data_IF_567881341461
#
_entry.id   IF_567881341461
#
_cell.length_a   1.000
_cell.length_b   1.000
_cell.length_c   1.000
_cell.angle_alpha   90.00
_cell.angle_beta   90.00
_cell.angle_gamma   90.00
#
_symmetry.space_group_name_H-M   'P 1'
#
loop_
_entity.id
_entity.type
_entity.pdbx_description
1 polymer ?
#
# COMPACT_ATOMS: atom_id res chain seq x y z
N UNK A 1 3.71 -16.00 1.22
CA UNK A 1 2.83 -15.88 0.20
C UNK A 1 4.00 -14.16 -0.72
N UNK A 2 4.11 -14.06 -1.96
CA UNK A 2 4.99 -13.21 -3.03
C UNK A 2 4.06 -12.16 -3.42
N UNK A 3 4.12 -10.75 -3.17
CA UNK A 3 3.11 -9.75 -3.58
C UNK A 3 4.61 -9.35 -4.46
N UNK A 4 3.69 -8.42 -5.96
CA UNK A 4 3.49 -7.60 -6.46
C UNK A 4 3.32 -6.34 -6.22
N UNK A 5 3.88 -5.47 -6.49
CA UNK A 5 3.15 -3.64 -5.80
C UNK A 5 3.06 -3.23 -7.51
N UNK A 6 2.53 -2.95 -8.01
CA UNK A 6 2.01 -2.18 -9.10
C UNK A 6 2.44 -0.44 -8.35
N UNK A 7 3.00 -0.19 -9.13
CA UNK A 7 3.65 1.18 -8.73
C UNK A 7 2.76 2.37 -9.43
N UNK A 8 2.00 3.45 -9.20
CA UNK A 8 1.27 4.22 -9.91
C UNK A 8 1.71 5.40 -9.58
N UNK A 9 1.95 6.73 -10.83
CA UNK A 9 1.70 7.69 -10.05
C UNK A 9 0.89 8.56 -11.04
N UNK A 10 -0.11 8.52 -10.61
CA UNK A 10 -1.52 9.69 -10.94
C UNK A 10 -1.54 10.79 -10.11
N UNK A 11 -0.96 10.85 -9.47
CA UNK A 11 -0.68 12.51 -8.28
C UNK A 11 -0.60 12.03 -6.73
N UNK A 12 -0.91 12.99 -6.35
CA UNK A 12 -0.50 13.24 -4.73
C UNK A 12 -1.54 14.17 -4.56
N UNK A 13 -2.30 13.62 -3.03
CA UNK A 13 -2.96 14.72 -2.40
C UNK A 13 -2.15 15.66 -1.53
N UNK A 14 -0.62 15.55 -1.23
CA UNK A 14 0.48 15.44 -0.51
C UNK A 14 -0.40 16.00 0.96
N UNK A 15 -0.96 15.35 1.58
CA UNK A 15 -1.58 14.95 3.21
C UNK A 15 -0.42 14.11 3.56
N UNK A 16 -0.14 13.59 3.93
CA UNK A 16 1.17 12.79 4.24
C UNK A 16 2.53 13.31 4.88
N UNK A 17 2.92 13.56 6.16
CA UNK A 17 4.03 14.50 6.49
C UNK A 17 5.21 13.79 6.29
N UNK A 18 5.19 12.80 6.18
CA UNK A 18 6.67 11.70 5.66
C UNK A 18 6.83 11.44 4.43
N UNK A 19 6.54 11.98 3.69
CA UNK A 19 6.45 11.38 2.29
C UNK A 19 7.31 11.59 1.56
N UNK A 20 8.37 10.59 1.31
CA UNK A 20 9.41 10.28 1.39
C UNK A 20 9.17 10.92 -0.74
N UNK A 21 8.32 10.84 -1.28
CA UNK A 21 7.77 10.91 -2.65
C UNK A 21 7.80 12.59 -2.78
N UNK A 22 8.00 13.53 -1.74
CA UNK A 22 7.52 15.01 -1.86
C UNK A 22 8.98 15.60 -1.39
N UNK A 23 10.17 14.67 -0.65
CA UNK A 23 11.32 15.31 -0.44
C UNK A 23 12.47 14.72 -1.41
N UNK A 24 12.34 13.93 -1.38
CA UNK A 24 12.68 13.22 -2.81
C UNK A 24 13.03 13.70 -4.30
N UNK A 25 11.46 14.34 -4.78
CA UNK A 25 11.54 14.89 -6.23
C UNK A 25 11.38 13.28 -7.28
N UNK A 26 11.16 11.87 -6.49
CA UNK A 26 11.31 10.56 -7.35
C UNK A 26 10.69 10.34 -8.72
N UNK A 27 11.12 10.52 -9.38
CA UNK A 27 10.56 10.77 -10.79
C UNK A 27 10.38 9.30 -11.22
N UNK A 28 9.18 8.94 -10.99
CA UNK A 28 9.07 7.45 -10.73
C UNK A 28 8.08 7.87 -12.47
N UNK A 29 7.91 6.65 -13.19
CA UNK A 29 6.95 7.00 -14.66
C UNK A 29 5.86 7.29 -14.80
N UNK A 30 5.28 7.85 -15.31
CA UNK A 30 4.00 7.81 -15.80
C UNK A 30 3.00 7.32 -15.96
N UNK A 31 1.92 6.80 -15.13
CA UNK A 31 1.48 5.65 -15.39
C UNK A 31 0.53 5.91 -16.94
N UNK A 32 0.32 4.52 -17.29
CA UNK A 32 -0.24 4.72 -18.79
C UNK A 32 -1.16 3.27 -18.80
N UNK A 33 -1.71 3.33 -19.95
CA UNK A 33 -2.95 1.97 -20.19
C UNK A 33 -1.88 0.83 -20.73
N UNK A 34 -0.58 1.68 -21.75
CA UNK A 34 -0.16 0.26 -22.13
C UNK A 34 1.17 -0.32 -21.11
N UNK A 35 1.50 0.39 -19.56
CA UNK A 35 2.28 -0.10 -18.73
C UNK A 35 1.91 -1.08 -18.25
N UNK A 36 0.64 -1.51 -18.51
CA UNK A 36 0.00 -2.41 -17.55
C UNK A 36 0.14 -4.24 -19.01
N UNK A 37 0.54 -3.77 -19.90
CA UNK A 37 0.58 -4.87 -20.87
C UNK A 37 1.17 -5.91 -20.51
N UNK A 38 2.52 -6.16 -19.70
CA UNK A 38 3.18 -7.09 -19.34
C UNK A 38 2.92 -7.63 -17.78
N UNK A 39 1.78 -6.60 -17.09
CA UNK A 39 1.54 -7.45 -15.91
C UNK A 39 1.09 -8.90 -15.57
N UNK A 40 0.41 -9.60 -16.16
CA UNK A 40 -0.23 -11.12 -16.66
C UNK A 40 1.39 -11.70 -16.63
N UNK A 41 1.77 -11.77 -17.64
CA UNK A 41 3.16 -12.37 -17.30
C UNK A 41 4.14 -12.42 -16.45
N UNK A 42 4.80 -10.84 -15.86
CA UNK A 42 5.36 -10.31 -15.31
C UNK A 42 4.85 -10.86 -13.90
N UNK A 43 3.27 -11.35 -13.43
CA UNK A 43 3.20 -12.17 -12.37
C UNK A 43 3.16 -13.92 -12.27
N UNK A 44 3.06 -14.01 -13.72
CA UNK A 44 3.38 -15.27 -13.79
C UNK A 44 4.57 -15.85 -13.22
N UNK A 45 5.91 -15.17 -14.19
CA UNK A 45 7.08 -15.31 -14.08
C UNK A 45 8.00 -15.38 -12.58
N UNK A 46 7.11 -14.39 -12.12
CA UNK A 46 7.79 -13.99 -10.49
C UNK A 46 7.28 -14.91 -9.72
N UNK A 47 5.94 -15.86 -10.01
CA UNK A 47 5.43 -16.93 -9.10
C UNK A 47 4.26 -15.86 -8.28
N UNK A 48 3.90 -14.55 -7.85
CA UNK A 48 3.42 -13.64 -7.40
C UNK A 48 1.78 -14.12 -6.48
N UNK A 49 1.45 -14.55 -5.90
CA UNK A 49 0.47 -14.67 -4.91
C UNK A 49 -0.65 -13.91 -4.55
N UNK A 50 -0.49 -12.57 -4.22
CA UNK A 50 -1.19 -11.40 -4.71
C UNK A 50 -0.38 -10.23 -5.43
N UNK A 51 -1.41 -9.46 -5.55
CA UNK A 51 -0.79 -7.94 -6.58
C UNK A 51 -1.68 -7.22 -5.97
N UNK A 52 -0.71 -6.06 -5.47
CA UNK A 52 -1.06 -4.58 -4.80
C UNK A 52 -0.88 -3.66 -5.46
N UNK A 53 -1.73 -2.28 -5.32
CA UNK A 53 -1.51 -1.57 -5.50
C UNK A 53 -0.56 -0.08 -4.76
N UNK A 54 0.26 0.65 -4.99
CA UNK A 54 0.58 1.71 -4.54
C UNK A 54 1.72 2.66 -5.25
N UNK A 55 1.20 3.23 -4.59
CA UNK A 55 2.20 4.65 -5.49
C UNK A 55 3.56 5.26 -5.30
N UNK A 56 3.95 5.95 -6.51
CA UNK A 56 4.63 7.14 -6.51
C UNK A 56 3.83 8.56 -6.04
N UNK A 57 3.13 8.42 -5.36
CA UNK A 57 1.94 9.18 -4.68
C UNK A 57 0.39 8.37 -4.08
N UNK A 58 -0.47 8.81 -4.62
CA UNK A 58 -1.62 7.77 -3.96
C UNK A 58 -2.50 7.34 -5.31
N UNK A 59 -2.47 5.87 -5.43
CA UNK A 59 -3.20 5.35 -6.03
C UNK A 59 -4.68 5.57 -6.93
N UNK A 60 -5.71 6.46 -5.59
CA UNK A 60 -6.98 7.08 -5.95
C UNK A 60 -6.77 8.40 -6.45
N UNK A 61 -5.63 8.87 -6.40
CA UNK A 61 -5.72 10.55 -6.71
C UNK A 61 -6.37 10.74 -7.99
N UNK A 62 -7.86 11.59 -8.02
CA UNK A 62 -8.22 12.03 -9.00
C UNK A 62 -9.18 10.41 -9.96
N UNK A 63 -8.97 9.68 -9.01
CA UNK A 63 -9.67 8.37 -9.26
C UNK A 63 -10.21 8.09 -10.73
N UNK A 64 -11.46 9.21 -10.66
CA UNK A 64 -12.53 8.99 -11.66
C UNK A 64 -12.00 9.78 -13.32
N UNK A 65 -10.83 10.21 -13.22
CA UNK A 65 -9.97 10.15 -13.98
C UNK A 65 -9.06 9.21 -15.07
N UNK A 66 -9.11 7.66 -14.07
CA UNK A 66 -8.29 6.58 -14.38
C UNK A 66 -8.69 5.67 -14.69
N UNK A 67 -10.09 5.43 -14.36
CA UNK A 67 -11.74 4.43 -14.55
C UNK A 67 -10.91 3.20 -15.56
N UNK A 68 -10.01 3.88 -16.38
CA UNK A 68 -9.75 2.96 -17.68
C UNK A 68 -8.69 1.78 -17.21
N UNK A 69 -7.69 2.61 -16.79
CA UNK A 69 -6.82 1.91 -15.82
C UNK A 69 -6.40 0.68 -14.94
N UNK A 70 -8.09 0.68 -14.03
CA UNK A 70 -8.60 -0.06 -12.89
C UNK A 70 -9.32 -1.12 -13.78
N UNK A 71 -10.05 -0.63 -14.75
CA UNK A 71 -10.22 -1.40 -15.60
C UNK A 71 -9.88 -2.69 -16.36
N UNK A 72 -8.69 -2.01 -16.91
CA UNK A 72 -7.93 -3.35 -17.42
C UNK A 72 -6.93 -4.11 -16.54
N UNK A 73 -6.69 -3.35 -15.19
CA UNK A 73 -5.82 -3.91 -13.75
C UNK A 73 -6.48 -5.35 -13.27
N UNK A 74 -8.03 -4.20 -13.07
CA UNK A 74 -8.53 -6.24 -12.59
C UNK A 74 -8.88 -6.10 -13.75
N UNK A 75 -9.30 -6.61 -15.08
CA UNK A 75 -9.32 -7.27 -15.65
C UNK A 75 -8.65 -8.35 -15.83
N UNK A 76 -7.17 -8.47 -15.68
CA UNK A 76 -5.59 -8.97 -15.60
C UNK A 76 -6.02 -9.79 -14.41
N UNK A 77 -5.92 -8.81 -13.33
CA UNK A 77 -5.96 -9.62 -11.89
C UNK A 77 -7.18 -11.18 -11.92
N UNK A 78 -8.33 -10.32 -12.90
CA UNK A 78 -9.43 -11.74 -12.78
C UNK A 78 -8.91 -12.90 -14.08
N UNK A 79 -8.13 -12.69 -14.39
CA UNK A 79 -7.41 -13.69 -15.34
C UNK A 79 -6.62 -13.93 -15.06
N UNK A 80 -5.63 -13.90 -13.96
CA UNK A 80 -4.62 -14.75 -13.41
C UNK A 80 -4.78 -15.47 -12.27
N UNK A 81 -5.43 -17.01 -12.43
CA UNK A 81 -5.55 -18.03 -11.19
C UNK A 81 -4.45 -18.08 -10.11
N UNK A 82 -4.72 -18.19 -8.90
CA UNK A 82 -3.39 -18.23 -7.60
C UNK A 82 -4.16 -19.29 -6.76
N UNK A 83 -3.16 -20.38 -6.19
CA UNK A 83 -3.75 -21.12 -5.42
C UNK A 83 -3.62 -20.63 -4.31
N UNK A 84 -5.18 -19.81 -3.09
CA UNK A 84 -4.83 -18.81 -2.28
C UNK A 84 -5.97 -19.72 -1.60
N UNK A 85 -5.82 -19.02 -0.20
CA UNK A 85 -6.45 -19.99 0.80
C UNK A 85 -7.37 -20.61 0.25
N UNK A 86 -6.63 -21.90 0.08
CA UNK A 86 -6.64 -22.94 0.03
C UNK A 86 -7.56 -23.85 -1.00
N UNK A 87 -7.64 -22.53 -2.33
CA UNK A 87 -8.21 -23.06 -3.58
C UNK A 87 -7.82 -22.20 -4.81
N UNK A 88 -7.89 -22.67 -5.94
CA UNK A 88 -7.81 -21.90 -6.77
C UNK A 88 -9.09 -20.92 -7.56
N UNK A 89 -8.67 -19.49 -6.99
CA UNK A 89 -8.79 -18.06 -7.91
C UNK A 89 -8.43 -16.83 -8.15
N UNK A 90 -9.49 -16.05 -8.84
CA UNK A 90 -8.28 -14.74 -8.92
C UNK A 90 -7.01 -14.51 -8.32
N UNK A 91 -5.93 -13.51 -8.43
CA UNK A 91 -5.03 -13.40 -7.75
C UNK A 91 -6.04 -11.90 -7.50
N UNK A 92 -5.55 -12.11 -5.92
CA UNK A 92 -6.47 -11.02 -4.46
C UNK A 92 -5.37 -10.25 -4.83
N UNK A 93 -6.10 -8.96 -4.81
CA UNK A 93 -5.88 -7.65 -4.82
C UNK A 93 -5.77 -6.85 -3.81
N UNK A 94 -4.72 -6.02 -3.38
CA UNK A 94 -4.60 -5.08 -2.17
C UNK A 94 -4.31 -4.07 -2.61
N UNK A 95 -4.97 -3.00 -2.29
CA UNK A 95 -5.00 -1.43 -2.24
C UNK A 95 -4.70 -0.47 -1.07
N UNK A 96 -3.40 -0.11 -1.79
CA UNK A 96 -3.01 0.82 -0.51
C UNK A 96 -3.42 2.41 -1.09
N UNK A 97 -3.83 3.09 0.22
CA UNK A 97 -3.90 4.28 -0.15
C UNK A 97 -3.80 5.03 1.62
N UNK A 98 -3.88 6.51 1.11
CA UNK A 98 -3.72 7.71 2.40
C UNK A 98 -5.69 8.30 1.96
N UNK A 99 -6.17 7.68 0.83
CA UNK A 99 -7.79 8.43 1.36
C UNK A 99 -8.23 7.50 2.18
N UNK A 100 -9.17 7.96 2.76
CA UNK A 100 -10.51 7.31 3.74
C UNK A 100 -11.47 7.21 2.72
N UNK A 101 -12.04 6.07 3.38
CA UNK A 101 -13.27 5.17 2.77
C UNK A 101 -13.99 6.65 1.96
N UNK A 102 -14.76 7.72 2.71
CA UNK A 102 -15.68 8.49 2.21
C UNK A 102 -14.79 9.56 1.48
N UNK A 103 -13.43 9.39 1.11
CA UNK A 103 -12.85 10.50 0.46
C UNK A 103 -13.18 10.14 -1.44
N UNK A 104 -13.61 9.03 -1.77
CA UNK A 104 -13.31 8.42 -3.12
C UNK A 104 -14.41 7.70 -3.65
N UNK A 105 -14.47 7.44 -4.65
CA UNK A 105 -15.49 6.34 -5.29
C UNK A 105 -15.03 5.17 -5.78
N UNK A 106 -13.73 4.86 -5.16
CA UNK A 106 -13.29 4.03 -5.26
C UNK A 106 -14.43 2.52 -5.20
N UNK A 107 -14.31 1.68 -5.78
CA UNK A 107 -14.98 0.15 -5.29
C UNK A 107 -14.09 -0.57 -4.19
N UNK A 108 -13.91 -0.63 -2.93
CA UNK A 108 -13.22 -1.04 -2.00
C UNK A 108 -13.18 -2.18 -1.82
N UNK A 109 -14.74 -2.98 -2.01
CA UNK A 109 -14.75 -3.84 -1.82
C UNK A 109 -14.68 -5.22 -3.73
N UNK A 110 -13.92 -4.50 -4.39
CA UNK A 110 -13.52 -5.14 -5.41
C UNK A 110 -12.26 -6.09 -4.69
N UNK A 111 -11.40 -5.83 -3.83
CA UNK A 111 -9.76 -5.88 -2.76
C UNK A 111 -9.97 -6.78 -1.82
N UNK A 112 -9.55 -7.73 -1.97
CA UNK A 112 -9.21 -8.56 -0.69
C UNK A 112 -8.85 -8.30 0.30
N UNK A 113 -7.74 -7.22 0.14
CA UNK A 113 -7.08 -6.25 1.17
C UNK A 113 -7.35 -4.78 0.99
N UNK A 114 -8.07 -3.62 1.64
CA UNK A 114 -7.47 -2.81 1.95
C UNK A 114 -6.72 -2.21 3.08
N UNK A 115 -5.51 -1.14 2.49
CA UNK A 115 -4.67 -0.91 3.82
C UNK A 115 -4.10 0.83 3.83
N UNK A 116 -5.04 1.74 4.26
CA UNK A 116 -5.18 2.77 4.79
C UNK A 116 -3.78 3.09 5.63
N UNK A 117 -3.11 4.00 4.62
CA UNK A 117 -2.26 4.84 5.51
C UNK A 117 -2.92 6.32 6.25
N UNK A 118 -2.73 5.55 7.49
CA UNK A 118 -3.02 6.68 8.32
C UNK A 118 -2.67 8.16 9.10
N UNK A 119 -2.26 9.02 8.90
CA UNK A 119 -1.57 9.60 9.65
C UNK A 119 -2.00 10.34 11.17
N UNK A 120 -2.99 10.14 11.80
CA UNK A 120 -3.72 10.12 12.97
C UNK A 120 -4.36 9.02 13.68
N UNK A 121 -4.83 8.90 14.78
CA UNK A 121 -5.82 8.20 15.42
C UNK A 121 -7.08 8.77 15.12
N UNK A 122 -7.42 9.85 14.99
CA UNK A 122 -8.68 10.22 14.28
C UNK A 122 -8.95 9.93 12.97
N UNK A 123 -8.31 9.98 12.18
CA UNK A 123 -9.01 9.02 10.50
C UNK A 123 -9.41 7.91 10.92
N UNK A 124 -8.62 6.76 11.94
CA UNK A 124 -9.08 5.38 12.10
C UNK A 124 -11.22 5.52 12.14
N UNK A 125 -11.33 6.92 12.38
CA UNK A 125 -13.01 6.93 12.30
C UNK A 125 -13.68 7.12 11.38
N UNK A 126 -12.87 7.36 10.27
CA UNK A 126 -13.30 7.64 9.00
C UNK A 126 -12.59 6.39 7.97
N UNK A 127 -12.00 5.47 8.61
CA UNK A 127 -12.06 4.29 7.75
C UNK A 127 -13.67 2.99 8.24
N UNK A 128 -13.87 2.83 7.21
CA UNK A 128 -15.38 1.50 7.86
C UNK A 128 -14.91 0.62 5.81
N UNK A 129 -15.61 -0.38 6.47
CA UNK A 129 -15.59 -1.84 5.66
C UNK A 129 -16.45 -1.37 4.36
N UNK A 130 -16.55 -1.38 3.50
CA UNK A 130 -17.23 -1.55 2.37
C UNK A 130 -18.27 -2.88 1.52
N UNK A 131 -16.95 -4.51 1.90
CA UNK A 131 -17.41 -5.51 1.85
C UNK A 131 -16.68 -6.25 2.67
N UNK A 132 -16.16 -7.44 1.95
CA UNK A 132 -15.69 -8.43 3.03
C UNK A 132 -13.87 -8.37 2.42
N UNK A 133 -13.65 -7.06 2.18
CA UNK A 133 -12.13 -7.21 2.22
C UNK A 133 -11.84 -6.77 3.78
N UNK A 134 -10.80 -7.55 3.80
CA UNK A 134 -9.14 -7.11 4.96
C UNK A 134 -9.48 -5.81 5.28
N UNK A 135 -9.29 -5.32 6.32
CA UNK A 135 -9.07 -3.53 6.13
C UNK A 135 -8.03 -3.47 7.64
N UNK A 136 -6.73 -2.84 6.91
CA UNK A 136 -5.69 -2.81 7.51
C UNK A 136 -5.66 -1.35 7.73
N UNK A 137 -5.16 -0.69 8.65
CA UNK A 137 -4.46 0.68 9.64
C UNK A 137 -3.32 0.71 9.17
N UNK A 138 -2.06 1.50 8.53
CA UNK A 138 -0.89 1.32 8.70
C UNK A 138 -0.49 3.11 9.27
N UNK A 139 0.47 3.52 9.90
CA UNK A 139 0.78 4.21 10.78
C UNK A 139 2.41 4.46 10.53
N UNK A 140 3.03 5.48 9.84
CA UNK A 140 4.50 5.71 10.17
C UNK A 140 4.91 6.34 11.08
N UNK A 141 5.60 5.48 12.16
CA UNK A 141 6.01 5.88 13.59
C UNK A 141 7.31 7.28 13.50
N UNK A 142 6.85 8.30 13.52
CA UNK A 142 7.79 9.28 13.48
C UNK A 142 8.21 9.90 15.17
N UNK A 143 9.41 10.63 14.76
CA UNK A 143 9.97 11.37 15.93
C UNK A 143 8.85 11.29 17.28
N UNK A 144 7.70 12.02 17.04
CA UNK A 144 6.78 12.64 17.73
C UNK A 144 5.77 11.89 18.41
N UNK A 145 5.82 10.15 17.93
CA UNK A 145 5.30 9.39 18.40
C UNK A 145 5.58 9.04 20.24
N UNK A 146 5.03 8.81 20.91
CA UNK A 146 5.13 8.21 22.03
C UNK A 146 4.40 6.71 22.79
N UNK A 147 4.77 5.68 23.54
CA UNK A 147 4.36 4.56 23.79
C UNK A 147 2.98 4.93 24.40
N UNK A 148 2.40 5.60 24.55
CA UNK A 148 1.14 6.13 24.48
C UNK A 148 0.54 6.35 23.41
N UNK A 149 0.93 6.81 22.34
CA UNK A 149 -0.07 7.14 20.97
C UNK A 149 -0.09 5.89 20.22
N UNK A 150 0.73 4.69 20.54
CA UNK A 150 1.20 3.33 19.90
C UNK A 150 -0.09 2.54 20.58
N UNK A 151 -0.37 2.87 21.72
CA UNK A 151 -1.27 2.13 22.42
C UNK A 151 -2.57 2.16 22.60
N UNK A 152 -2.78 3.54 22.46
CA UNK A 152 -4.32 4.23 21.98
C UNK A 152 -4.61 4.05 20.56
N UNK A 153 -3.69 3.61 19.92
CA UNK A 153 -4.12 3.13 18.07
C UNK A 153 -4.36 1.87 18.21
N UNK A 154 -3.73 0.59 19.27
CA UNK A 154 -3.64 -0.47 19.13
C UNK A 154 -5.25 -0.66 19.41
N UNK A 155 -5.53 0.01 20.76
CA UNK A 155 -7.06 -0.09 21.59
C UNK A 155 -8.01 0.49 20.72
N UNK A 156 -7.73 1.46 19.75
CA UNK A 156 -8.65 1.85 19.38
C UNK A 156 -9.07 0.87 17.70
N UNK A 157 -8.08 0.23 17.12
CA UNK A 157 -8.09 -0.77 16.29
C UNK A 157 -8.64 -2.21 16.63
N UNK A 158 -8.27 -2.58 18.02
CA UNK A 158 -8.73 -3.92 18.97
C UNK A 158 -10.02 -3.75 19.36
N UNK A 159 -10.82 -2.44 19.26
CA UNK A 159 -12.20 -2.38 19.54
C UNK A 159 -13.40 -1.63 18.42
N UNK A 160 -12.40 -1.56 17.25
CA UNK A 160 -13.25 -1.34 15.96
C UNK A 160 -13.92 -2.60 15.16
N UNK A 161 -15.07 -2.25 14.83
CA UNK A 161 -15.60 -3.22 13.45
C UNK A 161 -15.40 -2.85 12.58
N UNK A 162 -14.55 -2.37 11.89
CA UNK A 162 -14.46 -2.20 10.93
C UNK A 162 -12.77 -2.13 9.99
N UNK A 163 -12.52 -2.32 11.23
CA UNK A 163 -10.68 -2.22 11.07
C UNK A 163 -9.95 -3.58 11.55
N UNK A 164 -9.83 -4.82 10.63
CA UNK A 164 -9.00 -6.20 11.16
C UNK A 164 -8.04 -6.00 11.54
N UNK A 165 -6.84 -5.06 10.89
CA UNK A 165 -5.48 -5.37 11.10
C UNK A 165 -4.68 -3.77 11.11
N UNK A 166 -3.84 -3.91 12.34
CA UNK A 166 -2.66 -3.01 12.57
C UNK A 166 -1.55 -3.02 11.70
N UNK A 167 -0.64 -1.98 11.40
CA UNK A 167 0.48 -2.23 11.14
C UNK A 167 1.44 -0.69 11.41
N UNK A 168 2.41 -0.78 11.90
CA UNK A 168 3.43 0.10 12.28
C UNK A 168 3.91 -0.11 11.23
N UNK A 169 5.01 1.51 10.34
CA UNK A 169 6.02 0.90 9.44
C UNK A 169 7.33 2.29 10.41
N UNK A 170 8.28 1.57 9.66
CA UNK A 170 9.27 2.47 10.11
C UNK A 170 9.72 3.60 9.18
N UNK A 171 10.12 4.51 9.64
CA UNK A 171 10.00 5.85 8.75
C UNK A 171 11.34 5.46 8.59
N UNK A 172 11.46 6.06 6.96
CA UNK A 172 12.55 5.96 5.82
C UNK A 172 12.34 7.37 5.66
N UNK A 173 13.69 8.53 5.86
CA UNK A 173 14.05 9.54 5.52
C UNK A 173 14.24 10.09 3.99
N UNK A 174 14.10 11.48 3.88
CA UNK A 174 14.75 11.76 2.59
C UNK A 174 15.74 10.91 1.49
N UNK A 175 16.74 10.46 2.68
CA UNK A 175 18.43 10.12 2.04
C UNK A 175 17.86 8.86 1.80
N UNK A 176 16.71 8.01 2.35
CA UNK A 176 16.63 6.35 2.48
C UNK A 176 17.62 6.18 3.46
N UNK A 177 17.48 6.43 4.71
CA UNK A 177 17.95 6.23 6.03
C UNK A 177 16.86 5.92 6.66
N UNK A 178 17.00 4.64 7.22
CA UNK A 178 16.21 4.14 8.33
C UNK A 178 16.45 4.75 9.44
N UNK A 179 14.83 5.20 10.41
CA UNK A 179 15.13 5.54 11.27
C UNK A 179 14.03 4.34 12.21
N UNK A 180 14.88 4.68 13.75
CA UNK A 180 14.42 3.59 14.69
C UNK A 180 13.95 4.29 15.84
N UNK A 181 12.55 5.28 15.48
CA UNK A 181 11.83 5.33 16.71
C UNK A 181 10.66 3.85 17.32
N UNK A 182 11.28 3.65 18.97
CA UNK A 182 10.58 3.15 19.26
C UNK A 182 10.41 1.62 19.05
N UNK A 183 11.18 1.75 18.22
CA UNK A 183 11.59 0.38 17.41
C UNK A 183 11.45 -1.39 18.88
N UNK A 184 12.80 -0.89 19.64
CA UNK A 184 11.93 -1.98 20.52
C UNK A 184 10.94 -2.55 20.72
N UNK A 185 10.15 -1.31 21.30
CA UNK A 185 8.76 -1.81 21.65
C UNK A 185 7.50 -2.33 20.37
N UNK A 186 8.30 -1.66 19.23
CA UNK A 186 7.21 -2.24 18.04
C UNK A 186 7.88 -3.25 17.92
N UNK A 187 9.12 -3.59 17.56
CA UNK A 187 9.37 -5.41 17.81
C UNK A 187 8.93 -6.28 19.16
N UNK A 188 8.41 -5.50 20.36
CA UNK A 188 7.69 -6.24 21.21
C UNK A 188 6.44 -6.76 21.12
N UNK A 189 5.51 -5.88 20.33
CA UNK A 189 4.08 -5.95 19.86
C UNK A 189 3.82 -6.78 19.18
N UNK A 190 5.00 -7.01 17.80
CA UNK A 190 4.89 -7.61 16.38
C UNK A 190 4.23 -8.76 16.07
N UNK A 191 3.33 -9.10 15.53
CA UNK A 191 2.77 -10.43 15.40
C UNK A 191 2.03 -10.66 16.52
N UNK A 192 1.44 -10.08 17.69
CA UNK A 192 0.72 -10.02 18.70
C UNK A 192 -0.27 -8.98 18.86
N UNK A 193 0.06 -7.41 18.79
CA UNK A 193 -0.99 -6.71 18.86
C UNK A 193 -1.07 -5.58 17.68
N UNK A 194 0.07 -6.10 17.03
CA UNK A 194 0.26 -5.42 15.47
C UNK A 194 1.05 -6.21 14.53
N UNK A 195 1.27 -5.88 12.85
CA UNK A 195 2.45 -6.01 12.54
C UNK A 195 3.21 -4.75 12.54
N UNK A 196 4.86 -4.62 12.86
CA UNK A 196 6.22 -3.95 12.39
C UNK A 196 6.43 -4.29 11.39
N UNK A 197 6.38 -3.44 10.35
CA UNK A 197 7.05 -3.35 8.90
C UNK A 197 8.22 -2.74 9.20
N UNK A 198 9.81 -3.03 8.98
CA UNK A 198 10.80 -2.83 8.37
C UNK A 198 10.70 -2.38 6.81
N UNK A 199 12.20 -1.50 6.62
CA UNK A 199 12.35 -1.33 5.20
C UNK A 199 12.91 -2.77 4.43
N UNK A 200 12.65 -2.71 3.31
CA UNK A 200 12.77 -3.95 2.23
C UNK A 200 11.92 -5.30 2.78
N UNK A 201 10.86 -5.31 3.63
CA UNK A 201 9.74 -6.05 4.20
C UNK A 201 9.42 -6.78 2.73
N UNK A 202 8.77 -5.92 1.47
CA UNK A 202 8.14 -6.58 0.86
C UNK A 202 9.37 -5.61 -1.29
N UNK A 203 9.83 -6.83 -1.55
CA UNK A 203 10.81 -6.74 -2.88
C UNK A 203 10.36 -6.87 -4.14
N UNK A 204 9.27 -7.01 -4.77
CA UNK A 204 9.33 -6.93 -5.98
C UNK A 204 7.69 -5.82 -6.52
N UNK A 205 8.39 -4.97 -7.24
CA UNK A 205 8.01 -3.67 -7.42
C UNK A 205 7.69 -4.00 -9.11
N UNK A 206 6.25 -3.58 -9.62
CA UNK A 206 6.04 -3.11 -11.24
C UNK A 206 5.65 -1.59 -11.40
N UNK A 207 6.08 -1.11 -12.70
CA UNK A 207 6.06 -0.24 -13.11
C UNK A 207 5.91 0.03 -14.74
N UNK A 208 5.30 0.19 -15.54
CA UNK A 208 5.37 0.92 -16.64
C UNK A 208 6.27 -0.62 -17.59
N UNK A 209 5.53 -1.73 -17.55
CA UNK A 209 5.68 -2.97 -18.23
C UNK A 209 7.47 -3.31 -17.55
N UNK A 210 8.23 -2.59 -16.26
CA UNK A 210 9.13 -3.34 -15.83
C UNK A 210 9.51 -3.78 -14.35
N UNK A 211 9.96 -4.50 -13.86
CA UNK A 211 10.12 -5.33 -12.79
C UNK A 211 11.59 -4.93 -12.14
N UNK A 212 11.25 -4.42 -10.69
CA UNK A 212 11.98 -4.49 -9.92
C UNK A 212 12.14 -4.80 -8.71
N UNK A 213 13.28 -5.41 -7.66
CA UNK A 213 13.17 -4.92 -6.10
C UNK A 213 13.57 -3.89 -5.70
N UNK A 214 14.18 -3.11 -6.28
CA UNK A 214 13.70 -1.86 -5.80
C UNK A 214 13.05 -0.52 -6.02
N UNK A 215 12.38 0.18 -5.00
CA UNK A 215 11.75 1.15 -5.80
C UNK A 215 12.56 2.37 -6.90
N UNK A 216 13.86 2.55 -6.38
CA UNK A 216 14.35 3.39 -7.07
C UNK A 216 15.59 2.75 -8.37
N UNK A 217 14.91 2.04 -8.81
CA UNK A 217 15.51 1.39 -10.18
C UNK A 217 14.47 1.64 -11.25
N UNK A 218 13.32 2.79 -10.46
CA UNK A 218 12.34 3.14 -12.08
C UNK A 218 12.99 4.57 -11.83
N UNK A 219 13.68 5.24 -11.48
CA UNK A 219 13.91 6.72 -11.12
C UNK A 219 14.45 6.82 -12.62
N UNK A 220 14.04 7.94 -13.57
CA UNK A 220 14.06 8.34 -14.50
C UNK A 220 14.94 9.36 -14.72
N UNK A 221 16.22 9.64 -15.11
CA UNK A 221 16.55 10.46 -15.07
C UNK A 221 16.05 12.12 -16.18
N UNK A 222 16.45 13.37 -15.43
CA UNK A 222 15.76 14.34 -15.72
C UNK A 222 16.60 14.91 -17.14
N UNK A 223 16.68 14.79 -18.50
CA UNK A 223 17.80 14.96 -19.20
C UNK A 223 16.95 16.74 -19.21
#
# INVERSE_FOLDING_TARGET
MKYMSVITNFGCHYKCPYCIVKENNLHIPRTTLSGLDNLEEALKENNCDIVSISGGGDPLHEYEKHIDWYRKFFGIAHKRNVFFNGSMRPIPVEMHTSYMTDETAFPFYDCYRVVYHANSIDQLSQIRRTGNEIVRAVFVVTADYTIADIMDIALFVKNSTGIDELSFRQLVDDKYTEQHYLEDYLRMGHKKLWWYIEQNDYNLYYAENEVSGRYRDFEKEVL
#
